data_IF_691071006518
#
_entry.id   IF_691071006518
#
_cell.length_a   1.000
_cell.length_b   1.000
_cell.length_c   1.000
_cell.angle_alpha   90.00
_cell.angle_beta   90.00
_cell.angle_gamma   90.00
#
_symmetry.space_group_name_H-M   'P 1'
#
loop_
_entity.id
_entity.type
_entity.pdbx_description
1 polymer ?
#
# COMPACT_ATOMS: atom_id res chain seq x y z
N UNK A 1 186.96 -0.19 -5.16
CA UNK A 1 186.16 0.81 -4.51
C UNK A 1 184.96 0.54 -3.69
N UNK A 2 184.74 0.06 -2.28
CA UNK A 2 184.64 0.95 -1.61
C UNK A 2 183.29 1.13 -1.10
N UNK A 3 182.50 0.69 0.11
CA UNK A 3 181.63 0.44 1.35
C UNK A 3 180.59 0.44 0.62
N UNK A 4 179.20 -0.38 0.92
CA UNK A 4 178.76 -0.15 2.63
C UNK A 4 177.96 -1.71 2.76
N UNK A 5 178.50 -1.69 3.95
CA UNK A 5 177.44 -3.07 4.76
C UNK A 5 176.05 -1.72 4.72
N UNK A 6 174.89 -2.67 4.49
CA UNK A 6 173.78 -2.30 4.55
C UNK A 6 173.82 -3.41 6.49
N UNK A 7 173.91 -2.63 7.44
CA UNK A 7 173.61 -3.51 8.69
C UNK A 7 172.23 -4.00 8.75
N UNK A 8 172.22 -5.02 9.92
CA UNK A 8 170.76 -5.73 9.79
C UNK A 8 169.74 -4.62 10.80
N UNK A 9 170.53 -3.55 10.95
CA UNK A 9 169.75 -2.61 11.78
C UNK A 9 168.60 -1.75 10.23
N UNK A 10 169.69 -1.78 9.00
CA UNK A 10 168.95 -0.96 7.89
C UNK A 10 167.69 -1.67 7.38
N UNK A 11 168.11 -3.40 7.45
CA UNK A 11 166.54 -4.20 7.24
C UNK A 11 165.88 -4.08 7.84
N UNK A 12 165.96 -3.89 9.58
CA UNK A 12 164.75 -3.65 10.04
C UNK A 12 164.17 -2.86 9.92
N UNK A 13 164.81 -1.27 9.81
CA UNK A 13 164.25 0.12 9.71
C UNK A 13 163.23 0.27 8.18
N UNK A 14 164.08 -0.88 7.34
CA UNK A 14 163.00 -0.66 6.11
C UNK A 14 161.58 -1.53 6.34
N UNK A 15 162.24 -2.84 7.02
CA UNK A 15 160.19 -4.20 7.73
C UNK A 15 159.59 -2.55 8.52
N UNK A 16 160.10 -2.35 9.41
CA UNK A 16 159.54 -1.22 9.86
C UNK A 16 159.24 -0.24 9.54
N UNK A 17 159.54 0.68 8.09
CA UNK A 17 158.92 1.60 7.68
C UNK A 17 158.10 1.62 6.66
N UNK A 18 158.26 0.05 5.59
CA UNK A 18 157.01 -1.00 5.07
C UNK A 18 156.03 -1.33 6.09
N UNK A 19 155.83 -1.93 7.38
CA UNK A 19 155.09 -1.76 8.08
C UNK A 19 153.70 -0.46 8.55
N UNK A 20 154.94 0.59 8.86
CA UNK A 20 153.71 1.83 9.15
C UNK A 20 153.53 2.24 8.24
N UNK A 21 153.88 2.53 7.03
CA UNK A 21 153.47 2.61 5.66
C UNK A 21 151.88 1.66 5.36
N UNK A 22 152.14 0.39 5.40
CA UNK A 22 150.71 -0.90 5.57
C UNK A 22 149.33 0.12 6.10
N UNK A 23 150.00 -0.49 7.56
CA UNK A 23 149.10 0.55 8.85
C UNK A 23 148.71 1.87 8.43
N UNK A 24 149.21 2.66 7.94
CA UNK A 24 148.91 4.14 7.39
C UNK A 24 147.76 3.87 6.78
N UNK A 25 148.24 3.14 5.10
CA UNK A 25 147.17 3.05 4.06
C UNK A 25 145.81 2.07 5.06
N UNK A 26 146.03 1.30 5.58
CA UNK A 26 145.24 0.26 6.10
C UNK A 26 144.03 1.39 7.20
N UNK A 27 144.77 2.17 8.02
CA UNK A 27 144.10 3.09 8.50
C UNK A 27 143.22 4.29 7.81
N UNK A 28 144.10 4.77 7.00
CA UNK A 28 143.24 6.01 6.15
C UNK A 28 142.25 4.93 4.98
N UNK A 29 142.57 3.68 4.93
CA UNK A 29 141.32 3.27 4.13
C UNK A 29 139.97 2.99 5.07
N UNK A 30 140.08 2.26 6.24
CA UNK A 30 139.11 2.61 6.90
C UNK A 30 138.79 3.25 7.70
N UNK A 31 139.32 4.37 7.88
CA UNK A 31 138.89 5.82 7.92
C UNK A 31 137.81 6.33 6.73
N UNK A 32 138.34 5.94 5.27
CA UNK A 32 137.39 6.63 4.20
C UNK A 32 136.36 5.26 3.88
N UNK A 33 136.29 4.40 4.23
CA UNK A 33 135.22 3.12 4.52
C UNK A 33 134.23 3.31 5.50
N UNK A 34 134.46 4.05 6.60
CA UNK A 34 133.83 4.72 7.71
C UNK A 34 132.99 5.91 7.89
N UNK A 35 133.62 6.58 6.75
CA UNK A 35 132.88 8.11 6.49
C UNK A 35 131.75 7.64 5.20
N UNK A 36 132.32 6.90 4.21
CA UNK A 36 131.30 6.10 3.64
C UNK A 36 129.63 5.73 4.63
N UNK A 37 130.22 4.60 5.35
CA UNK A 37 129.23 3.59 6.01
C UNK A 37 128.19 5.58 6.45
N UNK A 38 129.15 6.16 7.48
CA UNK A 38 128.40 7.45 8.09
C UNK A 38 127.20 8.10 7.43
N UNK A 39 128.07 8.29 6.27
CA UNK A 39 127.60 9.23 5.04
C UNK A 39 126.17 8.65 4.74
N UNK A 40 126.06 7.19 4.50
CA UNK A 40 124.74 6.23 3.81
C UNK A 40 124.30 6.36 4.83
N UNK A 41 124.10 6.17 6.04
CA UNK A 41 123.53 5.80 7.43
C UNK A 41 122.70 7.06 7.52
N UNK A 42 123.29 8.30 6.80
CA UNK A 42 122.90 9.96 7.43
C UNK A 42 122.22 10.05 6.69
N UNK A 43 122.29 9.75 5.13
CA UNK A 43 121.01 9.53 3.76
C UNK A 43 120.10 8.79 3.93
N UNK A 44 120.32 7.31 5.00
CA UNK A 44 119.09 6.58 4.84
C UNK A 44 117.97 7.43 6.82
N UNK A 45 118.86 7.71 7.00
CA UNK A 45 118.03 8.09 8.23
C UNK A 45 117.24 9.83 7.70
N UNK A 46 117.79 10.75 6.81
CA UNK A 46 117.41 11.32 6.12
C UNK A 46 115.93 11.47 5.23
N UNK A 47 116.32 10.38 4.59
CA UNK A 47 115.22 10.08 3.91
C UNK A 47 113.94 9.02 4.61
N UNK A 48 114.39 8.26 5.61
CA UNK A 48 113.33 7.74 6.67
C UNK A 48 112.00 8.89 6.97
N UNK A 49 113.05 9.63 7.58
CA UNK A 49 112.67 11.39 7.78
C UNK A 49 111.34 11.79 7.34
N UNK A 50 111.73 12.20 6.32
CA UNK A 50 111.29 12.31 4.53
C UNK A 50 110.07 11.40 4.16
N UNK A 51 109.84 10.18 4.56
CA UNK A 51 109.08 9.13 4.41
C UNK A 51 107.83 9.50 5.17
N UNK A 52 108.77 9.61 7.15
CA UNK A 52 107.28 10.03 7.46
C UNK A 52 106.77 11.36 7.74
N UNK A 53 107.14 12.20 7.01
CA UNK A 53 106.99 13.40 6.99
C UNK A 53 105.56 13.49 5.65
N UNK A 54 106.27 12.80 4.60
CA UNK A 54 105.09 12.29 3.47
C UNK A 54 104.04 11.25 4.11
N UNK A 55 104.04 10.52 4.54
CA UNK A 55 102.94 9.16 5.37
C UNK A 55 101.98 10.51 6.67
N UNK A 56 103.00 11.19 7.24
CA UNK A 56 101.81 12.33 8.61
C UNK A 56 101.23 13.11 7.58
N UNK A 57 101.94 13.55 6.60
CA UNK A 57 100.99 14.53 5.71
C UNK A 57 99.46 13.78 4.83
N UNK A 58 100.17 12.73 4.30
CA UNK A 58 98.85 11.78 3.66
C UNK A 58 98.19 11.37 4.88
N UNK A 59 98.16 10.97 6.01
CA UNK A 59 97.03 10.44 6.74
C UNK A 59 96.62 11.74 6.87
N UNK A 60 97.17 13.14 7.69
CA UNK A 60 96.66 14.34 7.23
C UNK A 60 94.99 14.50 6.64
N UNK A 61 95.61 14.45 4.99
CA UNK A 61 94.70 15.23 4.05
C UNK A 61 93.70 13.31 4.05
N UNK A 62 93.98 12.07 4.00
CA UNK A 62 92.89 11.38 4.39
C UNK A 62 92.12 11.29 5.64
N UNK A 63 92.18 12.01 5.99
CA UNK A 63 91.34 12.48 7.46
C UNK A 63 90.50 13.38 6.80
N UNK A 64 90.81 14.72 6.42
CA UNK A 64 90.37 15.91 6.06
C UNK A 64 89.62 15.16 5.19
N UNK A 65 89.65 14.54 3.36
CA UNK A 65 89.07 14.11 2.80
C UNK A 65 88.14 13.29 3.11
N UNK A 66 88.43 12.73 4.58
CA UNK A 66 86.90 11.70 5.27
C UNK A 66 85.93 12.28 5.47
N UNK A 67 86.82 13.52 6.25
CA UNK A 67 85.38 15.26 6.82
C UNK A 67 84.83 15.50 5.89
N UNK A 68 85.48 16.09 5.01
CA UNK A 68 84.74 16.27 3.93
C UNK A 68 83.48 15.76 3.14
N UNK A 69 83.80 14.35 2.63
CA UNK A 69 83.07 13.97 2.33
C UNK A 69 81.93 13.43 3.04
N UNK A 70 81.94 13.34 4.91
CA UNK A 70 81.00 13.23 5.65
C UNK A 70 79.92 14.51 6.00
N UNK A 71 80.77 15.58 5.91
CA UNK A 71 80.01 17.17 5.76
C UNK A 71 78.76 16.96 4.79
N UNK A 72 79.75 16.59 3.04
CA UNK A 72 78.91 16.97 2.01
C UNK A 72 77.69 15.58 2.09
N UNK A 73 77.97 14.34 2.78
CA UNK A 73 76.80 13.88 2.91
C UNK A 73 75.64 14.07 3.61
N UNK A 74 76.57 14.89 5.21
CA UNK A 74 75.36 15.07 5.98
C UNK A 74 74.50 16.40 4.97
N UNK A 75 75.20 17.11 4.23
CA UNK A 75 74.11 18.71 3.96
C UNK A 75 73.96 17.94 2.88
N UNK A 76 74.12 16.74 1.92
CA UNK A 76 72.91 16.29 1.02
C UNK A 76 71.89 16.13 1.78
N UNK A 77 71.90 14.98 2.82
CA UNK A 77 70.75 14.74 3.54
C UNK A 77 70.01 15.58 4.22
N UNK A 78 70.41 16.41 5.03
CA UNK A 78 69.73 17.95 5.09
C UNK A 78 69.02 18.53 3.91
N UNK A 79 69.87 18.38 2.72
CA UNK A 79 68.85 19.36 1.81
C UNK A 79 67.61 18.43 1.52
N UNK A 80 67.86 16.78 1.35
CA UNK A 80 66.90 15.78 0.36
C UNK A 80 65.52 15.61 1.69
N UNK A 81 65.84 16.15 3.31
CA UNK A 81 64.95 16.40 4.20
C UNK A 81 64.11 17.77 3.95
N UNK A 82 64.47 18.74 3.58
CA UNK A 82 64.10 20.05 3.47
C UNK A 82 62.86 19.62 1.63
N UNK A 83 63.27 19.11 0.69
CA UNK A 83 63.14 18.89 0.04
C UNK A 83 61.69 18.23 -0.18
N UNK A 84 62.12 17.10 0.87
CA UNK A 84 60.64 16.38 1.43
C UNK A 84 59.67 17.16 1.98
N UNK A 85 60.16 18.01 2.76
CA UNK A 85 59.16 18.38 3.94
C UNK A 85 58.20 19.82 2.49
N UNK A 86 59.09 20.34 1.92
CA UNK A 86 58.73 20.73 0.68
C UNK A 86 57.20 20.33 -0.06
N UNK A 87 57.75 19.42 -0.42
CA UNK A 87 56.56 18.14 -1.06
C UNK A 87 55.91 17.95 -0.71
N UNK A 88 55.91 17.44 1.03
CA UNK A 88 54.72 16.96 1.75
C UNK A 88 54.10 18.38 1.45
N UNK A 89 54.19 19.44 2.32
CA UNK A 89 53.91 20.54 2.50
C UNK A 89 52.86 21.11 0.97
N UNK A 90 53.36 21.23 -0.19
CA UNK A 90 52.41 21.15 -1.18
C UNK A 90 51.63 19.73 -1.73
N UNK A 91 51.75 18.70 -1.39
CA UNK A 91 50.60 17.91 -1.09
C UNK A 91 49.74 18.08 -0.50
N UNK A 92 49.67 18.34 1.06
CA UNK A 92 49.10 18.80 1.89
C UNK A 92 47.92 20.23 1.43
N UNK A 93 48.67 20.63 1.10
CA UNK A 93 47.82 22.08 0.20
C UNK A 93 46.46 21.43 -1.00
N UNK A 94 47.48 20.91 -1.83
CA UNK A 94 46.47 20.03 -3.00
C UNK A 94 45.67 19.36 -2.30
N UNK A 95 45.87 18.22 -1.49
CA UNK A 95 44.77 17.41 -0.91
C UNK A 95 43.83 18.27 -0.02
N UNK A 96 43.99 19.39 0.46
CA UNK A 96 42.93 20.38 1.12
C UNK A 96 41.90 20.99 0.28
N UNK A 97 42.65 21.44 -0.56
CA UNK A 97 42.32 21.92 -2.05
C UNK A 97 41.08 21.04 -2.52
N UNK A 98 41.67 19.90 -2.75
CA UNK A 98 40.54 19.15 -3.58
C UNK A 98 39.42 18.63 -2.40
N UNK A 99 39.67 18.34 -1.30
CA UNK A 99 38.53 18.31 -0.17
C UNK A 99 37.92 19.29 -0.28
N UNK A 100 38.13 20.56 -0.05
CA UNK A 100 37.50 21.65 -0.18
C UNK A 100 36.64 21.79 -1.24
N UNK A 101 37.01 21.90 -2.32
CA UNK A 101 36.27 21.34 -3.75
C UNK A 101 35.25 20.56 -3.79
N UNK A 102 35.44 19.12 -3.49
CA UNK A 102 34.75 18.06 -3.47
C UNK A 102 33.74 18.29 -2.58
N UNK A 103 33.57 18.94 -1.40
CA UNK A 103 33.00 18.85 -0.35
C UNK A 103 31.95 19.87 -0.84
N UNK A 104 32.56 20.98 -1.89
CA UNK A 104 31.41 22.42 -2.07
C UNK A 104 30.77 21.76 -3.51
N UNK A 105 31.52 20.72 -4.42
CA UNK A 105 30.43 20.13 -5.05
C UNK A 105 29.41 19.25 -4.48
N UNK A 106 29.85 18.56 -3.37
CA UNK A 106 28.37 17.78 -2.70
C UNK A 106 27.81 18.36 -2.48
N UNK A 107 28.15 19.66 -1.40
CA UNK A 107 26.82 20.21 -1.12
C UNK A 107 25.90 21.33 -2.15
N UNK A 108 26.63 21.28 -3.30
CA UNK A 108 25.56 21.91 -3.99
C UNK A 108 24.69 20.95 -4.77
N UNK A 109 25.69 19.79 -5.14
CA UNK A 109 24.39 18.44 -5.51
C UNK A 109 23.69 18.35 -4.35
N UNK A 110 23.90 18.08 -3.02
CA UNK A 110 22.79 17.80 -2.10
C UNK A 110 21.38 19.05 -2.01
N UNK A 111 22.31 20.42 -2.57
CA UNK A 111 21.45 21.32 -2.45
C UNK A 111 20.06 20.97 -3.41
N UNK A 112 20.99 20.81 -4.97
CA UNK A 112 19.90 20.75 -6.13
C UNK A 112 18.98 19.47 -5.75
N UNK A 113 19.44 18.41 -5.65
CA UNK A 113 18.92 17.39 -5.27
C UNK A 113 17.58 18.02 -4.27
N UNK A 114 17.86 18.31 -2.80
CA UNK A 114 16.93 19.23 -1.88
C UNK A 114 15.77 20.01 -2.53
N UNK A 115 16.16 20.96 -3.53
CA UNK A 115 14.96 21.73 -4.26
C UNK A 115 14.25 21.15 -5.24
N UNK A 116 15.02 19.74 -5.89
CA UNK A 116 13.87 19.09 -6.90
C UNK A 116 13.04 18.11 -6.09
N UNK A 117 13.87 17.80 -4.99
CA UNK A 117 12.66 16.68 -4.16
C UNK A 117 11.47 17.77 -3.78
N UNK A 118 11.91 18.89 -2.94
CA UNK A 118 11.13 19.84 -2.59
C UNK A 118 9.84 20.61 -3.94
N UNK A 119 10.39 21.07 -4.92
CA UNK A 119 9.20 20.91 -6.34
C UNK A 119 8.35 19.90 -6.56
N UNK A 120 9.36 18.91 -6.44
CA UNK A 120 8.48 17.30 -6.78
C UNK A 120 6.93 17.12 -5.60
N UNK A 121 7.85 17.22 -3.79
CA UNK A 121 6.63 17.14 -3.34
C UNK A 121 5.48 18.44 -3.41
N UNK A 122 6.13 20.04 -3.65
CA UNK A 122 5.01 20.86 -4.03
C UNK A 122 4.22 20.08 -5.26
N UNK A 123 4.37 20.24 -6.41
CA UNK A 123 3.81 19.13 -7.35
C UNK A 123 2.76 18.30 -7.28
N UNK A 124 3.07 17.54 -6.47
CA UNK A 124 2.25 16.34 -6.02
C UNK A 124 1.07 16.74 -5.10
N UNK A 125 1.71 17.75 -4.28
CA UNK A 125 0.40 18.18 -2.94
C UNK A 125 -0.30 19.14 -4.23
N UNK A 126 0.21 20.22 -4.80
CA UNK A 126 -0.62 21.01 -5.60
C UNK A 126 -1.64 19.58 -6.65
N UNK A 127 -0.98 18.66 -7.56
CA UNK A 127 -1.84 17.83 -7.59
C UNK A 127 -2.96 16.87 -6.90
N UNK A 128 -2.71 16.72 -5.83
CA UNK A 128 -3.71 15.97 -5.03
C UNK A 128 -4.70 17.24 -4.19
N UNK A 129 -4.64 18.10 -4.34
CA UNK A 129 -5.59 19.02 -3.91
C UNK A 129 -6.09 19.43 -5.16
N UNK A 130 -6.18 19.56 -6.46
CA UNK A 130 -6.67 19.43 -7.47
C UNK A 130 -7.01 18.91 -7.46
N UNK A 131 -6.89 17.24 -8.13
CA UNK A 131 -7.56 16.16 -7.96
C UNK A 131 -8.81 15.91 -7.18
N UNK A 132 -8.73 16.47 -5.82
CA UNK A 132 -9.64 16.27 -4.65
C UNK A 132 -10.85 17.55 -4.39
N UNK A 133 -10.37 18.60 -5.07
CA UNK A 133 -11.35 19.57 -5.95
C UNK A 133 -12.30 19.11 -6.97
N UNK A 134 -11.33 18.46 -8.05
CA UNK A 134 -12.01 17.93 -9.23
C UNK A 134 -12.97 16.86 -8.90
N UNK A 135 -12.97 15.88 -8.05
CA UNK A 135 -13.95 15.02 -7.30
C UNK A 135 -15.09 15.79 -6.73
N UNK A 136 -14.71 16.54 -5.82
CA UNK A 136 -15.87 17.15 -4.81
C UNK A 136 -16.73 18.03 -5.69
N UNK A 137 -16.22 18.51 -7.17
CA UNK A 137 -16.87 19.11 -7.83
C UNK A 137 -17.79 18.38 -8.90
N UNK A 138 -17.14 17.42 -9.38
CA UNK A 138 -17.34 16.12 -9.84
C UNK A 138 -18.67 15.55 -8.80
N UNK A 139 -18.48 15.67 -7.53
CA UNK A 139 -19.88 14.83 -6.69
C UNK A 139 -20.96 15.97 -6.77
N UNK A 140 -20.00 17.16 -6.60
CA UNK A 140 -21.60 18.57 -6.15
C UNK A 140 -22.30 18.09 -7.60
N UNK A 141 -22.18 17.59 -8.80
CA UNK A 141 -22.94 18.17 -10.05
C UNK A 141 -23.37 16.89 -10.20
N UNK A 142 -23.01 15.98 -9.99
CA UNK A 142 -23.54 14.46 -9.69
C UNK A 142 -24.69 14.25 -9.02
N UNK A 143 -24.73 15.26 -7.72
CA UNK A 143 -26.03 15.49 -6.70
C UNK A 143 -26.45 16.46 -7.36
N UNK A 144 -26.36 17.56 -7.82
CA UNK A 144 -27.40 18.41 -8.59
C UNK A 144 -28.26 17.73 -9.56
N UNK A 145 -27.51 17.26 -10.73
CA UNK A 145 -28.34 16.89 -11.20
C UNK A 145 -29.32 15.91 -10.88
N UNK A 146 -28.54 14.22 -9.93
CA UNK A 146 -29.74 14.01 -9.46
C UNK A 146 -30.84 14.11 -8.65
N UNK A 147 -30.81 15.57 -7.87
CA UNK A 147 -32.35 16.85 -7.26
C UNK A 147 -32.77 16.92 -8.42
N UNK A 148 -32.18 17.37 -9.54
CA UNK A 148 -33.29 17.45 -10.75
C UNK A 148 -33.99 17.12 -11.45
N UNK A 149 -33.34 15.10 -11.53
CA UNK A 149 -33.78 13.89 -12.22
C UNK A 149 -34.85 13.46 -10.91
N UNK A 150 -34.90 13.96 -9.68
CA UNK A 150 -35.86 13.37 -9.21
C UNK A 150 -36.91 14.16 -8.90
N UNK A 151 -36.48 15.48 -8.95
CA UNK A 151 -37.74 16.35 -8.80
C UNK A 151 -38.35 16.14 -10.39
N UNK A 152 -37.75 15.98 -11.37
CA UNK A 152 -38.51 15.92 -12.52
C UNK A 152 -39.30 14.76 -12.82
N UNK A 153 -38.96 13.54 -12.45
CA UNK A 153 -39.96 12.42 -12.17
C UNK A 153 -40.76 12.29 -10.97
N UNK A 154 -40.71 13.86 -9.90
CA UNK A 154 -41.62 13.95 -9.15
C UNK A 154 -42.73 14.64 -9.44
N UNK A 155 -42.58 15.36 -10.73
CA UNK A 155 -43.39 16.49 -11.39
C UNK A 155 -44.34 15.45 -12.49
N UNK A 156 -43.26 14.74 -13.41
CA UNK A 156 -44.12 13.38 -14.40
C UNK A 156 -45.05 12.52 -13.63
N UNK A 157 -44.66 12.55 -12.44
CA UNK A 157 -45.32 11.27 -11.52
C UNK A 157 -46.82 12.18 -10.91
N UNK A 158 -46.66 13.38 -10.71
CA UNK A 158 -47.31 14.31 -10.19
C UNK A 158 -48.31 14.68 -11.62
N UNK A 159 -47.62 14.52 -12.53
CA UNK A 159 -48.60 14.83 -13.67
C UNK A 159 -49.61 13.74 -14.32
N UNK A 160 -48.81 13.00 -14.23
CA UNK A 160 -49.61 11.62 -15.09
C UNK A 160 -50.57 11.23 -13.47
N UNK A 161 -50.50 11.32 -12.37
CA UNK A 161 -51.70 11.28 -11.47
C UNK A 161 -52.48 11.86 -11.68
N UNK A 162 -52.14 13.12 -12.12
CA UNK A 162 -53.22 14.25 -12.01
C UNK A 162 -53.92 14.16 -13.59
N UNK A 163 -53.20 13.70 -14.61
CA UNK A 163 -54.12 13.30 -15.48
C UNK A 163 -54.64 12.00 -16.01
N UNK A 164 -54.31 11.54 -15.20
CA UNK A 164 -55.08 10.32 -14.73
C UNK A 164 -56.32 9.96 -13.95
N UNK A 165 -56.55 11.08 -12.79
CA UNK A 165 -57.52 11.97 -12.28
C UNK A 165 -58.39 12.47 -13.18
N UNK A 166 -58.33 13.25 -13.95
CA UNK A 166 -58.90 14.14 -14.86
C UNK A 166 -59.62 12.92 -15.89
N UNK A 167 -58.46 12.02 -16.74
CA UNK A 167 -58.83 10.74 -17.27
C UNK A 167 -60.43 9.97 -16.78
N UNK A 168 -59.94 9.79 -15.25
CA UNK A 168 -60.63 9.01 -14.35
C UNK A 168 -62.33 9.36 -14.18
N UNK A 169 -62.43 11.00 -14.22
CA UNK A 169 -63.07 12.13 -13.72
C UNK A 169 -63.48 12.17 -15.16
N UNK A 170 -63.28 12.42 -16.66
CA UNK A 170 -63.88 12.53 -17.72
C UNK A 170 -64.46 10.98 -17.90
N UNK A 171 -63.69 9.82 -17.60
CA UNK A 171 -64.70 8.56 -18.14
C UNK A 171 -65.76 8.41 -16.81
N UNK A 172 -65.73 9.32 -15.77
CA UNK A 172 -66.95 9.32 -14.81
C UNK A 172 -67.80 10.36 -15.46
N UNK A 173 -67.63 10.96 -16.33
CA UNK A 173 -68.70 12.35 -17.16
C UNK A 173 -69.20 11.65 -18.46
N UNK A 174 -68.15 10.66 -19.13
CA UNK A 174 -68.70 10.12 -20.54
C UNK A 174 -68.75 8.52 -20.54
N UNK A 175 -68.84 8.10 -19.04
CA UNK A 175 -69.39 6.71 -19.67
C UNK A 175 -70.47 7.10 -19.62
N UNK A 176 -71.86 5.94 -20.06
CA UNK A 176 -72.99 6.04 -20.27
C UNK A 176 -73.25 5.68 -18.73
N UNK A 177 -74.23 6.65 -18.10
CA UNK A 177 -74.96 6.28 -16.79
C UNK A 177 -75.40 5.42 -16.70
N UNK A 178 -75.01 3.98 -16.96
CA UNK A 178 -75.75 2.90 -16.48
C UNK A 178 -75.37 3.37 -14.66
N UNK A 179 -76.86 3.28 -14.68
CA UNK A 179 -76.66 3.32 -12.79
C UNK A 179 -76.14 2.15 -12.44
N UNK A 180 -74.68 2.48 -11.24
CA UNK A 180 -74.70 1.29 -10.58
C UNK A 180 -75.61 0.77 -10.09
N UNK A 181 -75.90 -0.20 -10.08
CA UNK A 181 -76.87 -1.38 -9.14
C UNK A 181 -76.95 -0.90 -7.87
N UNK A 182 -77.39 0.32 -7.44
CA UNK A 182 -77.26 0.83 -6.32
C UNK A 182 -78.02 -0.24 -5.25
N UNK A 183 -79.58 -1.18 -6.08
CA UNK A 183 -79.89 -2.68 -5.52
C UNK A 183 -78.66 -3.66 -5.17
N UNK A 184 -77.89 -3.70 -5.83
CA UNK A 184 -76.32 -4.86 -5.40
C UNK A 184 -75.71 -4.62 -4.52
N UNK A 185 -75.21 -3.28 -4.12
CA UNK A 185 -74.14 -2.74 -3.46
C UNK A 185 -75.33 -2.71 -1.93
N UNK A 186 -76.62 -2.10 -2.35
CA UNK A 186 -77.69 -2.63 -0.72
C UNK A 186 -77.81 -3.83 -0.70
N UNK A 187 -77.72 -4.49 -1.29
CA UNK A 187 -78.04 -6.32 -1.14
C UNK A 187 -77.22 -6.86 -0.29
N UNK A 188 -75.74 -6.46 -1.11
CA UNK A 188 -74.29 -6.90 0.13
C UNK A 188 -74.14 -6.31 1.11
N UNK A 189 -74.79 -5.13 1.65
CA UNK A 189 -74.73 -4.08 2.64
C UNK A 189 -75.96 -4.98 4.02
N UNK A 190 -76.89 -5.24 2.79
CA UNK A 190 -78.12 -5.92 4.12
C UNK A 190 -77.95 -7.65 4.37
N UNK A 191 -77.03 -8.18 3.60
CA UNK A 191 -76.33 -9.18 3.67
C UNK A 191 -75.94 -9.44 4.71
N UNK A 192 -74.94 -8.76 4.86
CA UNK A 192 -74.00 -8.47 5.54
C UNK A 192 -74.39 -8.00 7.25
N UNK A 193 -75.18 -6.99 7.62
CA UNK A 193 -76.38 -6.81 7.97
C UNK A 193 -76.99 -7.71 9.05
N UNK A 194 -77.68 -8.85 8.38
CA UNK A 194 -78.16 -9.79 8.26
C UNK A 194 -77.63 -10.92 9.11
N UNK A 195 -76.41 -10.92 8.81
CA UNK A 195 -75.66 -11.91 9.38
C UNK A 195 -75.09 -11.52 10.68
N UNK A 196 -75.10 -10.48 10.97
CA UNK A 196 -74.12 -10.10 11.81
C UNK A 196 -75.41 -9.91 12.99
N UNK A 197 -76.47 -9.52 12.67
CA UNK A 197 -77.77 -9.47 13.92
C UNK A 197 -77.93 -10.91 13.66
N UNK A 198 -77.92 -12.15 13.07
CA UNK A 198 -78.49 -13.50 13.09
C UNK A 198 -77.04 -13.79 13.98
N UNK A 199 -76.07 -13.74 14.08
CA UNK A 199 -74.80 -13.69 15.48
C UNK A 199 -74.74 -12.90 16.78
N UNK A 200 -75.48 -11.88 16.96
CA UNK A 200 -75.34 -11.50 17.88
C UNK A 200 -76.15 -10.96 18.99
N UNK A 201 -77.85 -11.07 17.96
CA UNK A 201 -79.02 -11.19 18.75
C UNK A 201 -79.33 -12.41 19.22
N UNK A 202 -79.53 -12.82 20.17
CA UNK A 202 -80.32 -13.65 21.07
C UNK A 202 -81.77 -14.31 20.81
N UNK A 203 -82.58 -12.74 20.71
CA UNK A 203 -84.07 -12.67 20.77
C UNK A 203 -84.43 -12.14 19.28
N UNK A 204 -84.98 -12.96 18.23
CA UNK A 204 -85.38 -12.48 16.71
C UNK A 204 -86.28 -13.47 16.72
N UNK A 205 -87.50 -12.28 16.45
CA UNK A 205 -88.92 -13.36 15.62
C UNK A 205 -88.43 -14.39 15.04
N UNK A 206 -89.39 -15.50 15.45
CA UNK A 206 -89.12 -16.58 13.93
C UNK A 206 -89.00 -16.22 12.54
N UNK A 207 -87.79 -16.30 12.34
CA UNK A 207 -87.87 -15.89 11.13
C UNK A 207 -87.77 -17.02 9.74
N UNK A 208 -88.81 -16.43 8.72
CA UNK A 208 -89.04 -17.54 8.01
C UNK A 208 -87.40 -17.85 7.03
N UNK A 209 -87.46 -18.89 6.48
CA UNK A 209 -86.73 -19.48 5.24
C UNK A 209 -85.66 -18.32 4.22
N UNK A 210 -86.98 -18.20 3.25
CA UNK A 210 -86.76 -17.10 2.54
C UNK A 210 -85.72 -15.77 3.16
N UNK A 211 -85.92 -15.37 4.27
CA UNK A 211 -85.73 -14.11 4.66
C UNK A 211 -83.77 -14.23 5.19
N UNK A 212 -83.36 -15.37 5.24
CA UNK A 212 -82.15 -15.85 5.75
C UNK A 212 -80.87 -15.07 4.81
N UNK A 213 -80.08 -14.56 5.10
CA UNK A 213 -78.95 -14.10 3.88
C UNK A 213 -78.14 -15.15 3.12
N UNK A 214 -79.05 -16.20 1.99
CA UNK A 214 -78.51 -16.57 1.12
C UNK A 214 -77.62 -16.17 0.26
N UNK A 215 -76.38 -16.57 -0.21
CA UNK A 215 -74.89 -16.20 -1.04
C UNK A 215 -75.91 -16.07 -2.28
N UNK A 216 -76.43 -15.58 -2.75
CA UNK A 216 -77.28 -15.10 -3.72
C UNK A 216 -78.08 -13.82 -4.15
N UNK A 217 -77.68 -13.39 -5.31
CA UNK A 217 -78.14 -11.91 -5.62
C UNK A 217 -80.27 -12.17 -5.45
N UNK A 218 -80.55 -11.02 -5.22
CA UNK A 218 -82.20 -11.11 -5.34
C UNK A 218 -83.00 -12.21 -3.67
N UNK A 219 -82.28 -13.03 -3.26
CA UNK A 219 -82.86 -13.34 -2.11
C UNK A 219 -83.47 -15.09 -2.77
N UNK A 220 -83.93 -16.06 -1.99
CA UNK A 220 -84.40 -17.40 -2.37
C UNK A 220 -85.84 -17.01 -2.14
N UNK A 221 -87.09 -17.55 -2.88
CA UNK A 221 -88.11 -18.02 -2.76
C UNK A 221 -88.50 -19.57 -2.97
N UNK A 222 -87.68 -20.32 -3.61
CA UNK A 222 -87.68 -22.13 -4.18
C UNK A 222 -85.96 -22.27 -3.83
N UNK A 223 -86.17 -23.67 -3.71
CA UNK A 223 -84.85 -24.03 -3.51
C UNK A 223 -83.37 -24.19 -4.62
N UNK A 224 -84.46 -24.47 -5.93
CA UNK A 224 -83.73 -24.04 -7.33
C UNK A 224 -83.04 -23.19 -7.49
N UNK A 225 -83.48 -22.20 -6.81
CA UNK A 225 -82.31 -20.87 -7.16
C UNK A 225 -81.35 -20.49 -6.54
N UNK A 226 -80.63 -22.05 -5.52
CA UNK A 226 -79.32 -22.12 -4.80
C UNK A 226 -78.59 -22.92 -6.04
N UNK A 227 -78.33 -22.42 -6.92
CA UNK A 227 -77.14 -22.89 -8.42
C UNK A 227 -75.83 -22.73 -7.83
N UNK A 228 -74.94 -23.53 -8.63
CA UNK A 228 -73.65 -23.03 -8.19
C UNK A 228 -72.87 -21.71 -9.16
N UNK A 229 -74.36 -21.40 -10.25
CA UNK A 229 -73.40 -20.71 -10.89
C UNK A 229 -74.09 -19.33 -10.04
N UNK A 230 -75.17 -18.95 -9.25
CA UNK A 230 -75.59 -18.02 -8.71
C UNK A 230 -74.49 -17.75 -7.71
N UNK A 231 -74.58 -18.86 -6.56
CA UNK A 231 -73.59 -18.52 -5.31
C UNK A 231 -72.08 -18.00 -5.90
N UNK A 232 -71.45 -18.62 -7.23
CA UNK A 232 -70.41 -18.34 -7.65
C UNK A 232 -70.22 -16.39 -8.47
N UNK A 233 -71.46 -16.39 -9.15
CA UNK A 233 -71.42 -15.09 -9.42
C UNK A 233 -71.73 -14.02 -7.82
N UNK A 234 -72.37 -14.47 -6.82
CA UNK A 234 -72.78 -13.63 -5.78
C UNK A 234 -70.74 -13.68 -4.75
N UNK A 235 -70.26 -14.52 -4.58
CA UNK A 235 -69.08 -14.40 -3.89
C UNK A 235 -67.80 -13.46 -4.84
N UNK A 236 -67.97 -13.95 -6.07
CA UNK A 236 -66.60 -13.37 -7.24
C UNK A 236 -67.60 -11.49 -7.72
N UNK A 237 -68.49 -11.32 -6.74
CA UNK A 237 -69.49 -10.20 -7.77
C UNK A 237 -67.95 -8.74 -7.41
N UNK A 238 -67.54 -8.20 -8.65
CA UNK A 238 -66.53 -6.87 -8.19
C UNK A 238 -66.76 -6.26 -7.37
N UNK A 239 -67.94 -5.65 -7.03
CA UNK A 239 -68.13 -4.36 -6.03
C UNK A 239 -68.58 -4.83 -4.39
N UNK A 240 -68.30 -5.70 -4.16
CA UNK A 240 -68.71 -6.43 -2.75
C UNK A 240 -67.60 -5.79 -1.71
N UNK A 241 -68.11 -4.77 -1.09
CA UNK A 241 -67.07 -4.09 -0.06
C UNK A 241 -66.57 -4.75 0.83
N UNK A 242 -66.79 -6.09 1.70
CA UNK A 242 -66.38 -7.04 2.41
C UNK A 242 -65.21 -7.32 2.13
N UNK A 243 -64.98 -7.19 0.88
CA UNK A 243 -63.95 -8.34 0.16
C UNK A 243 -62.64 -7.85 -0.70
N UNK A 244 -62.69 -6.34 -0.72
CA UNK A 244 -61.64 -5.80 -0.88
C UNK A 244 -60.13 -6.05 -0.10
N UNK A 245 -59.15 -6.34 -1.35
CA UNK A 245 -57.99 -6.79 -1.06
C UNK A 245 -57.75 -8.46 -0.47
N UNK A 246 -58.72 -9.24 -0.13
CA UNK A 246 -58.90 -11.22 0.13
C UNK A 246 -58.22 -11.36 -1.43
N UNK A 247 -57.76 -12.61 -1.19
CA UNK A 247 -57.46 -13.49 -2.35
C UNK A 247 -58.82 -14.14 -2.71
N UNK A 248 -59.67 -14.61 -3.62
CA UNK A 248 -60.46 -15.48 -4.17
C UNK A 248 -60.41 -16.54 -3.14
N UNK A 249 -59.55 -17.44 -2.52
CA UNK A 249 -59.42 -18.48 -1.73
C UNK A 249 -60.28 -17.96 -0.24
N UNK A 250 -59.87 -16.52 -0.27
CA UNK A 250 -60.19 -16.21 1.36
C UNK A 250 -61.63 -15.99 1.17
N UNK A 251 -62.37 -15.50 0.31
CA UNK A 251 -63.51 -15.39 0.39
C UNK A 251 -64.32 -16.12 0.32
N UNK A 252 -64.21 -17.16 -0.30
CA UNK A 252 -65.11 -18.55 -0.20
C UNK A 252 -64.96 -19.23 0.98
N UNK A 253 -63.59 -19.27 1.70
CA UNK A 253 -63.48 -19.63 2.91
C UNK A 253 -64.10 -19.45 4.26
N UNK A 254 -64.52 -18.13 3.82
CA UNK A 254 -65.14 -16.82 4.74
C UNK A 254 -66.98 -17.70 4.81
N UNK A 255 -67.37 -17.68 3.72
CA UNK A 255 -68.73 -18.36 3.55
C UNK A 255 -68.90 -19.53 3.69
N UNK A 256 -67.74 -20.21 3.56
CA UNK A 256 -68.20 -22.18 3.61
C UNK A 256 -67.84 -22.18 5.74
N UNK A 257 -67.07 -21.01 6.39
CA UNK A 257 -67.91 -21.06 7.55
C UNK A 257 -68.31 -20.21 8.35
N UNK A 258 -69.53 -20.01 7.77
CA UNK A 258 -70.84 -19.21 7.71
C UNK A 258 -72.11 -20.20 7.69
N UNK A 259 -71.42 -21.37 6.33
CA UNK A 259 -73.15 -21.92 6.54
C UNK A 259 -72.64 -23.42 6.60
N UNK A 260 -71.78 -23.93 7.79
CA UNK A 260 -70.67 -24.92 7.73
C UNK A 260 -71.75 -25.42 9.10
N UNK A 261 -72.67 -26.94 8.33
CA UNK A 261 -73.93 -27.30 9.02
C UNK A 261 -73.25 -27.32 10.80
N UNK A 262 -71.95 -27.37 11.55
CA UNK A 262 -71.74 -27.28 12.76
C UNK A 262 -72.26 -25.85 13.09
N UNK A 263 -71.84 -24.77 12.55
CA UNK A 263 -72.31 -23.55 13.33
C UNK A 263 -73.89 -22.86 12.92
N UNK A 264 -74.20 -23.03 11.89
CA UNK A 264 -75.57 -23.22 11.30
C UNK A 264 -76.52 -23.78 11.87
N UNK A 265 -76.12 -24.86 12.30
CA UNK A 265 -77.45 -25.50 12.70
C UNK A 265 -77.37 -25.34 14.33
N UNK A 266 -76.35 -24.64 14.94
CA UNK A 266 -76.74 -24.45 16.44
C UNK A 266 -76.83 -22.91 16.57
N UNK A 267 -76.77 -22.25 15.16
CA UNK A 267 -76.26 -20.72 15.79
C UNK A 267 -77.65 -20.04 15.33
N UNK A 268 -77.96 -20.43 13.95
CA UNK A 268 -79.39 -19.89 12.70
C UNK A 268 -80.47 -21.10 12.69
N UNK A 269 -80.28 -21.73 12.71
CA UNK A 269 -81.18 -22.82 12.87
C UNK A 269 -82.56 -22.28 13.66
N UNK A 270 -82.06 -22.54 15.00
CA UNK A 270 -83.03 -22.64 16.07
C UNK A 270 -83.97 -21.05 15.96
N UNK A 271 -83.54 -20.26 14.97
CA UNK A 271 -84.17 -18.95 14.87
C UNK A 271 -84.85 -18.69 13.81
N UNK A 272 -85.20 -20.11 13.34
CA UNK A 272 -85.91 -20.02 12.05
C UNK A 272 -87.52 -21.02 12.51
N UNK A 273 -88.52 -20.77 12.08
CA UNK A 273 -89.88 -21.24 12.29
C UNK A 273 -89.86 -22.65 12.16
N UNK A 274 -90.27 -23.29 12.94
CA UNK A 274 -89.78 -24.77 13.44
C UNK A 274 -89.87 -25.64 12.03
N UNK A 275 -91.56 -25.24 11.84
CA UNK A 275 -92.21 -25.89 10.77
C UNK A 275 -91.05 -25.73 9.27
N UNK A 276 -89.94 -25.15 9.38
CA UNK A 276 -89.09 -25.07 8.35
C UNK A 276 -88.02 -25.33 8.22
N UNK A 277 -87.45 -25.24 9.80
CA UNK A 277 -85.86 -25.82 10.55
C UNK A 277 -85.08 -26.74 8.98
N UNK A 278 -86.52 -27.65 8.79
CA UNK A 278 -85.70 -29.32 8.18
C UNK A 278 -85.02 -28.58 6.85
N UNK A 279 -86.14 -27.56 6.36
CA UNK A 279 -85.51 -27.19 4.62
C UNK A 279 -84.33 -26.51 4.79
N UNK A 280 -84.38 -25.38 5.75
CA UNK A 280 -83.14 -24.30 5.87
C UNK A 280 -81.77 -25.10 6.44
N UNK A 281 -81.83 -26.33 6.85
CA UNK A 281 -80.68 -27.48 6.71
C UNK A 281 -80.12 -27.77 5.94
N UNK A 282 -81.40 -28.26 4.80
CA UNK A 282 -81.33 -28.99 3.62
C UNK A 282 -80.30 -27.70 2.59
N UNK A 283 -81.51 -26.65 2.68
CA UNK A 283 -80.40 -25.43 2.10
C UNK A 283 -79.03 -25.16 2.06
N UNK A 284 -78.69 -24.84 3.54
CA UNK A 284 -77.43 -24.49 3.84
C UNK A 284 -76.10 -25.87 3.87
N UNK A 285 -77.02 -26.67 3.66
CA UNK A 285 -76.23 -28.00 3.50
C UNK A 285 -75.93 -27.78 1.38
N UNK A 286 -76.62 -27.73 0.78
CA UNK A 286 -76.40 -27.52 -0.60
C UNK A 286 -75.58 -26.56 -1.26
N UNK A 287 -75.78 -25.13 0.11
CA UNK A 287 -74.75 -24.01 -0.51
C UNK A 287 -73.39 -24.37 0.04
N UNK A 288 -73.21 -25.54 1.37
CA UNK A 288 -71.98 -25.65 1.74
C UNK A 288 -71.30 -26.60 0.48
N UNK A 289 -71.94 -27.38 -0.02
CA UNK A 289 -71.38 -28.36 -1.19
C UNK A 289 -70.73 -27.32 -2.00
N UNK A 290 -72.09 -26.42 -2.69
CA UNK A 290 -71.27 -25.87 -3.76
C UNK A 290 -70.25 -25.18 -3.45
N UNK A 291 -70.34 -24.62 -1.98
CA UNK A 291 -68.86 -23.60 -1.95
C UNK A 291 -67.62 -24.25 -1.73
N UNK A 292 -67.75 -25.42 -1.24
CA UNK A 292 -66.76 -26.42 -1.11
C UNK A 292 -65.82 -26.92 -2.41
N UNK A 293 -66.88 -26.98 -3.45
CA UNK A 293 -66.28 -27.30 -5.19
C UNK A 293 -65.43 -26.30 -5.48
N UNK A 294 -66.88 -24.86 -4.78
CA UNK A 294 -66.18 -23.73 -5.61
C UNK A 294 -64.34 -23.49 -5.09
N UNK A 295 -64.38 -23.70 -3.95
CA UNK A 295 -63.48 -23.73 -2.92
C UNK A 295 -61.98 -24.48 -3.79
N UNK A 296 -62.69 -25.99 -3.76
CA UNK A 296 -61.44 -26.87 -4.61
C UNK A 296 -60.83 -26.68 -6.14
N UNK A 297 -62.15 -25.77 -6.79
CA UNK A 297 -61.56 -25.63 -8.01
C UNK A 297 -60.68 -24.56 -7.78
N UNK A 298 -60.95 -23.35 -7.02
CA UNK A 298 -59.70 -22.16 -7.02
C UNK A 298 -58.76 -22.68 -6.52
N UNK A 299 -58.45 -23.57 -5.63
CA UNK A 299 -57.05 -24.49 -5.04
C UNK A 299 -56.25 -24.97 -6.45
N UNK A 300 -57.02 -25.61 -7.01
CA UNK A 300 -56.55 -26.23 -8.03
C UNK A 300 -55.92 -25.51 -9.13
N UNK A 301 -56.40 -24.09 -9.50
CA UNK A 301 -56.01 -22.98 -10.31
C UNK A 301 -55.15 -22.61 -10.01
N UNK A 302 -55.19 -22.11 -8.64
CA UNK A 302 -53.59 -21.61 -7.86
C UNK A 302 -52.69 -22.66 -8.09
N UNK A 303 -52.72 -23.42 -8.15
CA UNK A 303 -51.56 -24.91 -8.45
C UNK A 303 -50.94 -25.16 -9.87
N UNK A 304 -51.95 -24.45 -10.47
CA UNK A 304 -51.66 -24.77 -12.08
C UNK A 304 -50.64 -23.35 -12.84
N UNK A 305 -50.87 -22.37 -11.73
CA UNK A 305 -49.65 -20.88 -11.87
C UNK A 305 -49.13 -20.76 -11.55
#
# INVERSE_FOLDING_TARGET
>A
MKHEHMEEEDRIFLEQLKALQLDHVLTHDLERCRERMTRAAAETNDRTKEHEERDREAAKLWVEGKNERQEEEAARALAALRQKELEDGIRRREEERQRAHEEQERKIREEQERLFREEAARKAKEEKHRKYQEERHRKLREARERLLQEERERIEKEERERQAQLRAGQVRRDAPVTPPDGNIVQQFTIYEAKWDELRNNNSLPPIDVSELPWPVLGGIRFMEQITYEAVRTFIFYPDRPSVEGKSARDKVKAEVLRFHPDKFNTRVVPKVQPSQQAVAREIAGAVTRILTSIMTEEMDKEKSV
#
